data_IF_714533732300
#
_entry.id   IF_714533732300
#
_cell.length_a   1.000
_cell.length_b   1.000
_cell.length_c   1.000
_cell.angle_alpha   90.00
_cell.angle_beta   90.00
_cell.angle_gamma   90.00
#
_symmetry.space_group_name_H-M   'P 1'
#
loop_
_entity.id
_entity.type
_entity.pdbx_description
1 polymer ?
#
# COMPACT_ATOMS: atom_id res chain seq x y z
N UNK A 1 54.57 41.55 33.70
CA UNK A 1 54.15 40.30 32.97
C UNK A 1 52.63 40.25 32.60
N UNK A 2 52.01 40.49 31.48
CA UNK A 2 50.64 40.15 31.62
C UNK A 2 49.97 38.74 30.73
N UNK A 3 49.37 38.22 31.58
CA UNK A 3 49.11 37.32 31.18
C UNK A 3 47.15 37.27 30.56
N UNK A 4 47.75 37.05 29.02
CA UNK A 4 45.79 36.85 28.51
C UNK A 4 44.98 35.69 28.72
N UNK A 5 43.97 36.01 29.16
CA UNK A 5 42.67 34.96 29.39
C UNK A 5 42.49 34.94 27.75
N UNK A 6 42.39 33.65 27.59
CA UNK A 6 41.67 33.07 26.08
C UNK A 6 40.12 32.56 26.43
N UNK A 7 38.79 33.20 26.50
CA UNK A 7 37.63 32.93 26.44
C UNK A 7 37.02 32.17 25.35
N UNK A 8 37.07 30.72 25.76
CA UNK A 8 36.35 30.08 24.27
C UNK A 8 34.63 30.60 24.26
N UNK A 9 34.60 31.23 23.69
CA UNK A 9 33.02 31.12 23.02
C UNK A 9 32.29 30.14 22.60
N UNK A 10 31.81 29.27 23.64
CA UNK A 10 30.40 28.21 23.56
C UNK A 10 29.57 29.05 22.76
N UNK A 11 29.59 29.11 21.11
CA UNK A 11 28.42 29.11 20.22
C UNK A 11 27.51 28.28 20.52
N UNK A 12 26.44 28.79 21.45
CA UNK A 12 24.86 28.44 21.71
C UNK A 12 24.44 28.23 20.45
N UNK A 13 24.52 27.14 19.36
CA UNK A 13 23.28 27.52 18.84
C UNK A 13 21.64 27.56 19.44
N UNK A 14 21.02 28.70 19.50
CA UNK A 14 19.47 28.71 19.28
C UNK A 14 18.90 28.33 18.30
N UNK A 15 18.24 26.65 18.66
CA UNK A 15 16.90 26.62 17.85
C UNK A 15 16.50 27.97 18.09
N UNK A 16 16.33 28.32 17.05
CA UNK A 16 15.70 29.06 16.42
C UNK A 16 13.93 28.61 16.01
N UNK A 17 13.11 29.06 16.34
CA UNK A 17 11.83 28.97 15.82
C UNK A 17 11.97 28.37 14.56
N UNK A 18 11.13 27.14 13.55
CA UNK A 18 11.26 26.86 12.93
C UNK A 18 9.47 27.00 12.61
N UNK A 19 9.48 28.61 12.12
CA UNK A 19 8.31 28.97 11.55
C UNK A 19 7.78 28.33 10.40
N UNK A 20 6.93 27.29 10.72
CA UNK A 20 6.45 26.43 9.71
C UNK A 20 5.72 27.50 8.58
N UNK A 21 6.42 28.00 7.77
CA UNK A 21 5.47 28.77 7.01
C UNK A 21 4.18 27.75 5.99
N UNK A 22 3.41 28.65 6.13
CA UNK A 22 2.07 27.87 5.79
C UNK A 22 1.63 27.85 4.27
N UNK A 23 2.81 28.08 3.32
CA UNK A 23 3.40 27.82 2.27
C UNK A 23 3.64 25.74 1.55
N UNK A 24 2.52 25.29 1.92
CA UNK A 24 2.54 24.16 0.93
C UNK A 24 2.77 24.94 -0.87
N UNK A 25 2.95 24.07 -1.48
CA UNK A 25 3.16 24.30 -2.73
C UNK A 25 1.45 24.18 -3.39
N UNK A 26 1.25 25.04 -3.70
CA UNK A 26 -0.14 25.50 -3.76
C UNK A 26 -0.93 24.19 -4.36
N UNK A 27 -1.75 23.35 -3.77
CA UNK A 27 -2.27 21.77 -4.42
C UNK A 27 -2.76 22.19 -5.36
N UNK A 28 -3.32 23.32 -5.95
CA UNK A 28 -4.12 23.41 -7.69
C UNK A 28 -3.23 23.51 -9.00
N UNK A 29 -1.95 23.39 -9.06
CA UNK A 29 -1.79 23.56 -10.38
C UNK A 29 -2.28 21.53 -10.77
N UNK A 30 -2.37 22.56 -12.17
CA UNK A 30 -2.58 21.71 -13.41
C UNK A 30 -1.60 20.77 -13.05
N UNK A 31 -1.91 18.85 -13.33
CA UNK A 31 -1.06 17.78 -13.09
C UNK A 31 -0.36 18.34 -14.08
N UNK A 32 1.07 17.66 -14.58
CA UNK A 32 2.23 18.10 -15.53
C UNK A 32 1.52 17.13 -16.71
N UNK A 33 2.76 16.88 -17.57
CA UNK A 33 1.71 16.04 -18.71
C UNK A 33 2.09 14.58 -18.90
N UNK A 34 3.18 14.59 -17.41
CA UNK A 34 4.00 13.16 -16.82
C UNK A 34 3.42 13.41 -15.25
N UNK A 35 2.89 12.05 -14.83
CA UNK A 35 2.93 11.90 -13.88
C UNK A 35 2.60 10.35 -13.12
N UNK A 36 2.67 10.01 -11.95
CA UNK A 36 2.52 8.77 -11.83
C UNK A 36 1.16 8.54 -10.52
N UNK A 37 0.53 7.99 -10.61
CA UNK A 37 -0.82 7.56 -9.83
C UNK A 37 -0.79 6.59 -9.21
N UNK A 38 -0.63 6.31 -7.99
CA UNK A 38 -0.45 5.69 -7.05
C UNK A 38 -2.04 5.48 -6.32
N UNK A 39 -2.19 4.05 -5.85
CA UNK A 39 -3.26 3.55 -4.97
C UNK A 39 -2.48 3.08 -3.74
N UNK A 40 -3.07 3.36 -2.76
CA UNK A 40 -2.23 3.13 -1.29
C UNK A 40 -3.22 2.21 -0.24
N UNK A 41 -3.03 1.22 0.71
CA UNK A 41 -3.72 1.17 1.25
C UNK A 41 -3.17 0.80 2.69
N UNK A 42 -3.30 0.36 3.75
CA UNK A 42 -2.60 0.05 5.08
C UNK A 42 -3.03 -0.23 5.49
N UNK A 43 -3.44 -1.38 6.53
CA UNK A 43 -4.57 -2.21 7.13
C UNK A 43 -3.40 -3.21 8.62
N UNK A 44 -3.87 -3.18 9.70
CA UNK A 44 -3.57 -4.37 10.76
C UNK A 44 -4.18 -4.70 10.95
N UNK A 45 -4.60 -6.36 11.45
CA UNK A 45 -4.89 -7.16 12.14
C UNK A 45 -5.04 -6.95 13.56
N UNK A 46 -6.05 -6.25 14.16
CA UNK A 46 -6.11 -5.41 15.76
C UNK A 46 -5.58 -4.23 15.47
N UNK A 47 -5.61 -3.48 16.39
CA UNK A 47 -5.37 -1.84 16.99
C UNK A 47 -4.44 -2.03 17.27
N UNK A 48 -3.53 -1.50 18.00
CA UNK A 48 -2.15 -2.39 16.85
C UNK A 48 -2.41 -3.82 16.83
N UNK A 49 -1.76 -4.48 15.61
CA UNK A 49 -1.95 -5.54 15.39
C UNK A 49 -0.98 -6.36 14.40
N UNK A 50 -0.78 -7.16 13.24
CA UNK A 50 -0.06 -7.47 12.22
C UNK A 50 -0.34 -6.71 11.22
N UNK A 51 0.35 -5.43 10.56
CA UNK A 51 -0.24 -4.96 9.73
C UNK A 51 0.96 -4.69 8.69
N UNK A 52 0.44 -4.11 7.45
CA UNK A 52 0.60 -4.28 6.12
C UNK A 52 0.66 -3.28 5.40
N UNK A 53 0.89 -2.84 4.46
CA UNK A 53 1.07 -1.81 3.03
C UNK A 53 0.55 -3.04 1.75
N UNK A 54 -0.02 -2.08 1.36
CA UNK A 54 0.13 -1.99 -0.76
C UNK A 54 -0.39 -0.94 -1.07
N UNK A 55 0.53 -0.83 -2.34
CA UNK A 55 0.62 0.49 -3.37
C UNK A 55 0.74 -0.19 -4.67
N UNK A 56 -0.31 0.35 -5.29
CA UNK A 56 -0.08 0.31 -6.75
C UNK A 56 -0.56 1.43 -7.55
N UNK A 57 0.83 1.14 -8.53
CA UNK A 57 1.65 2.75 -9.04
C UNK A 57 1.14 1.96 -10.81
N UNK A 58 0.42 3.51 -11.44
CA UNK A 58 0.11 3.48 -13.32
C UNK A 58 1.29 4.88 -13.48
N UNK A 59 0.99 4.72 -14.56
CA UNK A 59 1.16 5.59 -15.39
C UNK A 59 -0.09 6.69 -15.51
N UNK A 60 -0.37 7.79 -16.55
CA UNK A 60 -0.85 8.49 -17.00
C UNK A 60 -1.94 7.83 -17.78
N UNK A 61 -1.45 6.88 -18.35
CA UNK A 61 -2.34 5.91 -19.25
C UNK A 61 -3.06 4.76 -18.75
N UNK A 62 -2.87 4.74 -17.89
CA UNK A 62 -3.17 4.09 -16.10
C UNK A 62 -2.66 2.50 -16.25
N UNK A 63 -1.63 2.11 -17.32
CA UNK A 63 -1.18 1.33 -17.43
C UNK A 63 -0.18 0.64 -16.17
N UNK A 64 -0.24 -0.19 -15.10
CA UNK A 64 0.39 -0.79 -14.00
C UNK A 64 2.03 -0.42 -14.30
N UNK A 65 3.05 0.24 -13.82
CA UNK A 65 4.14 0.28 -13.70
C UNK A 65 5.01 -0.22 -12.03
N UNK A 66 3.96 -0.18 -11.21
CA UNK A 66 4.79 -1.13 -10.17
C UNK A 66 3.57 -1.78 -9.32
N UNK A 67 3.89 -2.47 -8.19
CA UNK A 67 3.44 -2.99 -7.07
C UNK A 67 4.12 -3.38 -6.05
N UNK A 68 3.90 -2.70 -4.66
CA UNK A 68 4.61 -2.33 -3.57
C UNK A 68 3.86 -3.18 -2.65
N UNK A 69 4.62 -4.19 -1.69
CA UNK A 69 3.89 -4.09 -0.62
C UNK A 69 4.64 -4.83 0.21
N UNK A 70 4.61 -4.49 1.92
CA UNK A 70 5.44 -5.36 2.72
C UNK A 70 5.02 -5.56 4.19
N UNK A 71 5.45 -6.21 4.67
CA UNK A 71 4.74 -6.74 6.32
C UNK A 71 5.87 -5.74 7.35
N UNK A 72 4.87 -5.26 8.18
CA UNK A 72 5.33 -4.10 9.04
C UNK A 72 5.39 -4.39 10.45
N UNK A 73 5.29 -5.82 10.76
CA UNK A 73 5.22 -6.14 11.88
C UNK A 73 3.91 -6.19 12.80
N UNK A 74 4.08 -5.65 14.24
CA UNK A 74 2.57 -5.40 15.05
C UNK A 74 2.96 -3.82 14.96
N UNK A 75 2.46 -3.64 14.60
CA UNK A 75 1.99 -1.90 13.79
C UNK A 75 -0.13 -1.39 13.76
N UNK A 76 -0.01 0.16 13.95
CA UNK A 76 -1.69 0.56 13.93
C UNK A 76 -1.96 0.51 11.92
N UNK A 77 -3.13 0.31 12.34
CA UNK A 77 -3.84 0.97 10.78
C UNK A 77 -3.09 1.98 10.33
N UNK A 78 -3.22 3.49 11.20
CA UNK A 78 -2.29 4.37 10.74
C UNK A 78 -1.39 4.22 10.44
N UNK A 79 -0.35 3.76 11.19
CA UNK A 79 0.89 3.54 10.85
C UNK A 79 1.08 2.77 9.46
N UNK A 80 0.70 1.65 9.15
CA UNK A 80 0.28 0.91 7.38
C UNK A 80 0.29 1.94 6.90
N UNK A 81 -0.56 2.87 6.45
CA UNK A 81 -1.18 3.89 6.05
C UNK A 81 0.24 5.26 5.58
N UNK A 82 0.47 5.43 6.75
CA UNK A 82 1.62 6.59 6.29
C UNK A 82 2.75 6.05 5.25
N UNK A 83 2.97 4.38 5.96
CA UNK A 83 4.04 3.21 5.37
C UNK A 83 3.85 3.34 4.13
N UNK A 84 2.36 3.06 3.73
CA UNK A 84 2.12 3.15 1.98
C UNK A 84 1.83 4.24 1.27
N UNK A 85 1.86 5.23 1.83
CA UNK A 85 2.39 6.94 1.09
C UNK A 85 3.38 6.94 0.92
N UNK A 86 4.82 6.72 2.00
CA UNK A 86 5.82 7.14 1.81
C UNK A 86 6.75 5.97 0.84
N UNK A 87 6.22 4.55 0.90
CA UNK A 87 6.56 4.12 -0.37
C UNK A 87 6.26 4.63 -1.68
N UNK A 88 5.18 5.28 -1.79
CA UNK A 88 4.75 5.64 -3.22
C UNK A 88 5.30 6.68 -3.31
N UNK A 89 6.05 7.60 -2.61
CA UNK A 89 6.94 8.83 -2.65
C UNK A 89 7.88 8.71 -2.87
N UNK A 90 8.73 7.33 -2.25
CA UNK A 90 9.76 7.02 -2.76
C UNK A 90 10.08 6.52 -4.05
N UNK A 91 9.23 5.60 -4.08
CA UNK A 91 9.30 4.94 -5.47
C UNK A 91 9.36 5.51 -6.92
N UNK A 92 8.31 7.50 -6.60
CA UNK A 92 8.28 8.24 -7.74
C UNK A 92 9.33 9.32 -7.74
N UNK A 93 9.87 9.49 -6.34
CA UNK A 93 11.27 9.95 -6.53
C UNK A 93 12.87 9.30 -7.26
N UNK A 94 12.27 7.89 -7.35
CA UNK A 94 13.52 7.23 -7.67
C UNK A 94 13.12 6.44 -8.85
N UNK A 95 12.14 6.30 -9.64
CA UNK A 95 11.98 5.43 -10.58
C UNK A 95 11.21 6.30 -11.64
N UNK A 96 10.52 7.53 -11.52
CA UNK A 96 9.75 7.87 -12.31
C UNK A 96 9.57 9.67 -12.41
N UNK A 97 8.95 10.43 -12.99
CA UNK A 97 8.36 12.17 -12.92
C UNK A 97 8.48 12.57 -11.66
N UNK A 98 8.93 12.95 -10.93
CA UNK A 98 8.62 13.85 -10.02
C UNK A 98 7.69 14.71 -9.48
N UNK A 99 6.31 13.70 -9.98
CA UNK A 99 5.29 13.90 -10.20
C UNK A 99 4.44 12.58 -9.53
N UNK A 100 3.41 13.33 -8.49
CA UNK A 100 2.24 11.46 -8.05
C UNK A 100 1.03 12.26 -7.82
N UNK A 101 -0.02 11.74 -8.22
CA UNK A 101 -1.22 11.43 -7.47
C UNK A 101 -1.26 10.46 -6.99
N UNK A 102 -1.59 11.00 -5.24
CA UNK A 102 -2.02 9.56 -4.28
C UNK A 102 -3.23 9.62 -4.03
N UNK A 103 -4.22 8.56 -4.63
CA UNK A 103 -5.61 7.83 -3.93
C UNK A 103 -5.32 7.23 -2.98
N UNK A 104 -6.16 7.39 -1.85
CA UNK A 104 -6.13 6.43 -0.46
C UNK A 104 -7.47 6.44 0.31
N UNK A 105 -8.17 5.35 0.92
CA UNK A 105 -9.51 5.54 1.46
C UNK A 105 -8.91 5.72 2.90
N UNK A 106 -8.16 6.28 3.14
CA UNK A 106 -7.72 6.79 4.84
C UNK A 106 -8.31 8.35 4.80
N UNK A 107 -9.52 8.27 4.84
CA UNK A 107 -9.39 10.37 5.56
C UNK A 107 -8.67 10.90 6.12
N UNK A 108 -8.37 9.91 7.49
CA UNK A 108 -7.66 10.46 8.37
C UNK A 108 -6.36 10.84 7.74
N UNK A 109 -5.66 10.33 6.99
CA UNK A 109 -4.37 10.53 6.52
C UNK A 109 -4.43 11.61 5.04
N UNK A 110 -5.46 11.39 4.28
CA UNK A 110 -5.63 12.53 3.73
C UNK A 110 -5.98 14.06 4.28
N UNK A 111 -6.48 14.08 5.57
CA UNK A 111 -7.15 15.37 5.97
C UNK A 111 -5.84 15.72 6.58
N UNK A 112 -4.53 14.88 7.10
CA UNK A 112 -3.58 15.13 7.67
C UNK A 112 -2.68 15.81 7.07
N UNK A 113 -2.48 15.07 5.92
CA UNK A 113 -1.12 15.25 4.76
C UNK A 113 -2.13 16.89 4.19
N UNK A 114 -3.02 17.00 3.94
CA UNK A 114 -4.03 18.40 3.33
C UNK A 114 -3.51 19.40 4.70
N UNK A 115 -3.44 19.23 5.96
CA UNK A 115 -2.82 20.76 6.44
C UNK A 115 -4.34 20.47 7.66
N UNK A 116 -5.94 19.68 7.14
CA UNK A 116 -7.15 20.03 7.78
C UNK A 116 -6.73 19.46 9.30
N UNK A 117 -6.31 18.54 9.22
CA UNK A 117 -5.78 17.50 10.91
C UNK A 117 -4.41 17.55 11.38
N UNK A 118 -4.67 18.16 12.42
CA UNK A 118 -3.24 18.04 13.23
C UNK A 118 -2.98 16.56 13.70
N UNK A 119 -1.71 16.37 13.68
CA UNK A 119 -1.01 15.20 13.87
C UNK A 119 -0.79 14.84 14.98
N UNK A 120 -1.40 14.68 16.27
CA UNK A 120 -1.63 14.20 17.85
C UNK A 120 -0.21 13.45 18.26
N UNK A 121 -0.29 11.98 17.69
CA UNK A 121 0.69 10.59 17.93
C UNK A 121 1.93 11.13 17.62
N UNK A 122 2.85 10.77 18.71
CA UNK A 122 4.38 11.29 18.51
C UNK A 122 5.06 10.22 17.15
N UNK A 123 4.24 9.19 17.22
CA UNK A 123 5.16 8.21 15.73
C UNK A 123 4.16 8.87 14.78
N UNK A 124 3.46 9.14 14.77
CA UNK A 124 2.51 9.54 13.48
C UNK A 124 3.43 11.03 12.99
N UNK A 125 3.64 11.72 13.94
CA UNK A 125 4.53 12.69 13.42
C UNK A 125 5.80 12.82 12.59
N UNK A 126 6.29 11.88 13.45
CA UNK A 126 7.69 11.33 12.53
C UNK A 126 7.13 10.96 11.23
N UNK A 127 6.25 10.02 10.66
CA UNK A 127 6.31 9.39 9.39
C UNK A 127 5.42 11.17 8.87
N UNK A 128 4.52 11.59 9.47
CA UNK A 128 4.18 12.79 8.80
C UNK A 128 5.47 13.71 8.59
N UNK A 129 6.16 14.05 9.31
CA UNK A 129 7.65 14.85 8.69
C UNK A 129 8.66 13.92 7.66
N UNK A 130 8.29 12.68 7.87
CA UNK A 130 9.18 12.10 6.47
C UNK A 130 8.68 12.05 5.52
N UNK A 131 7.28 12.08 5.25
CA UNK A 131 6.05 12.13 4.25
C UNK A 131 6.53 13.23 3.56
N UNK A 132 6.09 14.80 4.54
CA UNK A 132 6.30 16.29 3.77
C UNK A 132 7.83 16.62 3.51
N UNK A 133 8.92 15.35 4.07
CA UNK A 133 10.29 16.11 3.75
C UNK A 133 10.09 15.63 2.27
N UNK A 134 9.51 14.34 1.97
CA UNK A 134 9.41 13.88 0.54
C UNK A 134 8.82 14.19 -0.75
N UNK A 135 7.53 14.87 -0.17
CA UNK A 135 6.75 15.64 -0.94
C UNK A 135 7.88 17.01 -1.13
N UNK A 136 8.23 17.85 -0.52
CA UNK A 136 8.91 18.81 -0.90
C UNK A 136 9.87 18.56 -1.85
N UNK A 137 10.48 17.76 -2.00
CA UNK A 137 11.03 16.87 -3.20
C UNK A 137 10.42 16.94 -4.79
N UNK A 138 8.96 17.24 -4.65
CA UNK A 138 8.40 16.53 -5.92
C UNK A 138 8.39 17.74 -6.40
N UNK A 139 7.91 17.52 -7.64
CA UNK A 139 7.66 18.78 -8.86
C UNK A 139 6.46 18.86 -8.67
N UNK A 140 5.69 18.09 -7.68
CA UNK A 140 4.04 18.28 -8.21
C UNK A 140 3.29 16.86 -7.39
N UNK A 141 2.82 17.24 -6.31
CA UNK A 141 1.97 16.26 -5.72
C UNK A 141 0.78 16.24 -5.33
N UNK A 142 -0.45 15.59 -5.51
CA UNK A 142 -1.20 15.58 -5.08
C UNK A 142 -1.99 14.25 -4.04
N UNK A 143 -3.30 15.03 -3.28
CA UNK A 143 -3.56 13.24 -2.55
C UNK A 143 -5.18 13.31 -1.86
N UNK A 144 -6.30 12.41 -2.74
CA UNK A 144 -7.38 12.66 -2.89
C UNK A 144 -7.68 11.05 -2.44
N UNK A 145 -8.75 11.62 -1.72
CA UNK A 145 -9.41 10.24 -0.77
C UNK A 145 -10.71 9.62 -2.35
N UNK A 146 -10.58 8.36 -2.02
CA UNK A 146 -11.25 7.59 -2.48
C UNK A 146 -12.00 6.26 -1.80
N UNK A 147 -13.01 5.84 -1.94
CA UNK A 147 -13.84 4.85 -1.79
C UNK A 147 -13.37 3.62 -1.71
N UNK A 148 -13.45 2.81 -0.76
CA UNK A 148 -12.33 1.54 -0.92
C UNK A 148 -12.67 0.43 -2.10
N UNK A 149 -14.06 0.52 -2.84
CA UNK A 149 -14.19 0.07 -3.78
C UNK A 149 -13.42 0.25 -5.36
N UNK A 150 -12.83 1.46 -4.82
CA UNK A 150 -11.63 1.86 -5.87
C UNK A 150 -10.34 1.69 -5.77
N UNK A 151 -9.94 0.92 -4.27
CA UNK A 151 -8.81 0.89 -3.50
C UNK A 151 -8.93 -0.66 -3.34
N UNK A 152 -9.19 -1.80 -3.99
CA UNK A 152 -9.20 -2.83 -4.28
C UNK A 152 -7.92 -3.65 -4.26
N UNK A 153 -7.44 -3.40 -5.33
CA UNK A 153 -5.74 -4.20 -5.85
C UNK A 153 -5.00 -3.87 -4.33
N UNK A 154 -4.94 -2.45 -3.94
CA UNK A 154 -3.87 -1.59 -2.95
C UNK A 154 -4.37 -2.76 -1.69
N UNK A 155 -5.35 -2.73 -1.10
CA UNK A 155 -6.16 -3.62 -0.19
C UNK A 155 -5.93 -5.06 -0.04
N UNK A 156 -5.91 -5.41 -1.43
CA UNK A 156 -5.61 -6.99 -1.55
C UNK A 156 -3.53 -7.21 -1.33
N UNK A 157 -2.89 -6.47 -1.50
CA UNK A 157 -1.32 -6.12 -1.51
C UNK A 157 -1.50 -6.31 -0.14
N UNK A 158 -1.94 -5.04 0.54
CA UNK A 158 -1.79 -5.25 1.89
C UNK A 158 -2.19 -6.33 2.63
N UNK A 159 -2.85 -7.09 2.66
CA UNK A 159 -3.83 -8.45 3.12
C UNK A 159 -2.59 -8.76 2.57
N UNK A 160 -2.30 -9.97 1.60
CA UNK A 160 -1.06 -10.27 1.64
C UNK A 160 -0.10 -10.32 1.73
N UNK A 161 0.51 -9.11 2.47
CA UNK A 161 1.69 -8.78 2.66
C UNK A 161 1.67 -9.07 4.37
N UNK A 162 0.26 -8.66 5.12
CA UNK A 162 -0.03 -9.08 6.56
C UNK A 162 0.32 -10.76 6.55
N UNK A 163 -0.80 -11.35 5.84
CA UNK A 163 -0.94 -12.97 5.61
C UNK A 163 0.74 -13.48 5.48
N UNK A 164 1.58 -12.86 4.21
CA UNK A 164 2.90 -14.12 4.21
C UNK A 164 3.81 -13.81 5.59
N UNK A 165 3.68 -12.47 5.99
CA UNK A 165 4.40 -11.94 7.60
C UNK A 165 4.13 -13.02 8.35
N UNK A 166 2.68 -13.34 8.46
CA UNK A 166 2.31 -14.27 9.37
C UNK A 166 2.76 -15.62 8.96
N UNK A 167 3.20 -15.95 8.29
CA UNK A 167 3.29 -17.07 7.80
C UNK A 167 2.44 -17.48 6.99
N UNK A 168 1.20 -17.40 7.04
CA UNK A 168 0.13 -18.08 6.13
C UNK A 168 0.47 -17.53 4.74
N UNK A 169 -0.13 -18.87 4.07
CA UNK A 169 -0.61 -19.40 2.76
C UNK A 169 -1.79 -17.87 2.17
N UNK A 170 -0.80 -17.38 1.37
CA UNK A 170 -2.00 -16.24 0.56
C UNK A 170 -3.52 -16.96 0.26
N UNK A 171 -4.23 -16.27 0.64
CA UNK A 171 -5.88 -16.80 0.59
C UNK A 171 -5.86 -16.54 -1.47
N UNK A 172 -6.15 -17.64 -1.74
CA UNK A 172 -6.46 -18.10 -3.26
C UNK A 172 -7.14 -16.70 -3.88
N UNK A 173 -6.48 -15.85 -4.81
CA UNK A 173 -7.28 -14.99 -5.27
C UNK A 173 -8.78 -15.02 -5.79
N UNK A 174 -9.54 -14.15 -6.14
CA UNK A 174 -10.82 -14.85 -6.63
C UNK A 174 -10.60 -14.81 -7.89
N UNK A 175 -10.04 -14.74 -8.46
CA UNK A 175 -9.71 -15.73 -9.79
C UNK A 175 -9.32 -16.84 -9.79
N UNK A 176 -8.67 -17.80 -8.65
CA UNK A 176 -7.61 -18.54 -9.15
C UNK A 176 -8.83 -19.26 -8.08
N UNK A 177 -9.93 -18.98 -7.13
CA UNK A 177 -11.34 -19.55 -6.68
C UNK A 177 -11.99 -19.74 -7.39
N UNK A 178 -12.87 -18.99 -8.41
CA UNK A 178 -13.37 -19.48 -10.00
C UNK A 178 -12.54 -20.34 -10.65
N UNK A 179 -11.40 -20.34 -10.74
CA UNK A 179 -10.51 -21.94 -11.42
C UNK A 179 -10.52 -22.94 -10.87
N UNK A 180 -10.71 -22.82 -9.52
CA UNK A 180 -10.61 -23.66 -8.57
C UNK A 180 -12.18 -24.52 -8.33
N UNK A 181 -12.74 -23.24 -8.39
CA UNK A 181 -14.70 -23.80 -8.41
C UNK A 181 -15.46 -24.18 -9.85
N UNK A 182 -14.40 -23.85 -10.65
CA UNK A 182 -15.21 -24.05 -12.30
C UNK A 182 -15.65 -25.54 -11.90
N UNK A 183 -16.45 -25.94 -12.29
CA UNK A 183 -17.01 -27.61 -12.53
C UNK A 183 -15.42 -28.22 -13.34
N UNK A 184 -15.08 -28.79 -12.61
CA UNK A 184 -14.28 -30.11 -13.23
C UNK A 184 -14.84 -31.14 -14.00
N UNK A 185 -15.14 -30.86 -15.31
CA UNK A 185 -15.57 -32.39 -16.36
C UNK A 185 -14.49 -33.41 -16.44
N UNK A 186 -14.76 -34.31 -15.86
CA UNK A 186 -14.25 -35.78 -16.25
C UNK A 186 -14.79 -36.41 -16.93
N UNK A 187 -14.11 -37.56 -18.13
CA UNK A 187 -14.63 -38.16 -19.15
C UNK A 187 -14.58 -39.98 -18.37
N UNK A 188 -16.00 -40.46 -18.34
CA UNK A 188 -14.80 -41.92 -17.90
C UNK A 188 -16.26 -42.60 -19.03
N UNK A 189 -15.96 -44.10 -18.68
CA UNK A 189 -17.22 -44.90 -19.53
C UNK A 189 -17.73 -46.14 -18.08
N UNK A 190 -18.71 -46.79 -18.52
CA UNK A 190 -19.13 -47.26 -17.27
C UNK A 190 -19.16 -48.82 -17.98
N UNK A 191 -18.72 -49.42 -17.24
CA UNK A 191 -18.18 -51.05 -17.13
C UNK A 191 -17.97 -51.71 -16.08
N UNK A 192 -19.20 -52.77 -16.00
CA UNK A 192 -19.66 -53.75 -15.15
C UNK A 192 -20.39 -52.75 -13.88
N UNK A 193 -21.42 -51.71 -13.94
CA UNK A 193 -21.60 -51.00 -12.81
C UNK A 193 -20.90 -50.17 -12.10
N UNK A 194 -19.26 -49.63 -12.66
CA UNK A 194 -18.26 -48.93 -12.33
C UNK A 194 -17.85 -48.10 -13.29
N UNK A 195 -17.82 -46.94 -12.87
CA UNK A 195 -17.55 -45.84 -13.59
C UNK A 195 -15.86 -45.38 -13.57
N UNK A 196 -14.95 -45.77 -14.89
CA UNK A 196 -14.07 -45.88 -15.16
C UNK A 196 -13.45 -44.60 -15.67
N UNK A 197 -12.86 -43.83 -15.01
CA UNK A 197 -11.85 -42.41 -15.52
C UNK A 197 -11.10 -42.73 -16.86
N UNK A 198 -11.78 -41.59 -17.56
CA UNK A 198 -10.73 -41.83 -18.58
C UNK A 198 -9.92 -40.60 -18.95
N UNK A 199 -9.89 -39.66 -18.25
CA UNK A 199 -8.83 -38.58 -18.01
C UNK A 199 -8.85 -38.46 -16.30
N UNK A 200 -7.25 -38.42 -16.00
CA UNK A 200 -7.29 -37.79 -14.36
C UNK A 200 -7.68 -38.86 -13.42
N UNK A 201 -7.61 -38.51 -12.01
CA UNK A 201 -7.91 -38.95 -10.97
C UNK A 201 -8.62 -38.21 -10.00
N UNK A 202 -9.66 -38.68 -8.97
CA UNK A 202 -10.04 -38.36 -8.19
C UNK A 202 -9.65 -38.80 -6.98
N UNK A 203 -9.40 -37.91 -6.12
CA UNK A 203 -8.99 -38.19 -4.46
C UNK A 203 -10.30 -39.35 -3.87
N UNK A 204 -9.84 -40.12 -2.58
CA UNK A 204 -11.09 -40.89 -2.12
C UNK A 204 -12.04 -39.85 -1.55
N UNK A 205 -13.11 -40.35 -1.92
CA UNK A 205 -13.91 -39.64 -0.87
C UNK A 205 -14.96 -38.60 -1.48
N UNK A 206 -14.33 -38.35 -3.05
CA UNK A 206 -14.94 -36.81 -3.93
C UNK A 206 -16.15 -37.59 -4.33
N UNK A 207 -16.95 -37.00 -4.18
CA UNK A 207 -18.67 -36.71 -4.21
C UNK A 207 -18.57 -36.13 -5.89
N UNK A 208 -19.26 -37.08 -7.08
CA UNK A 208 -19.06 -36.26 -8.38
C UNK A 208 -20.42 -36.38 -8.85
N UNK A 209 -21.19 -36.04 -10.08
CA UNK A 209 -22.49 -35.71 -10.10
C UNK A 209 -21.59 -35.99 -11.99
N UNK A 210 -22.39 -37.39 -12.13
CA UNK A 210 -22.40 -37.28 -13.49
C UNK A 210 -23.51 -37.63 -14.94
N UNK A 211 -23.76 -36.94 -15.89
CA UNK A 211 -24.31 -36.95 -16.57
C UNK A 211 -23.97 -37.59 -17.92
N UNK A 212 -24.78 -38.11 -18.63
CA UNK A 212 -24.97 -39.19 -19.54
C UNK A 212 -24.38 -38.29 -21.07
N UNK A 213 -23.30 -38.16 -21.87
CA UNK A 213 -23.18 -37.66 -22.98
C UNK A 213 -23.75 -37.87 -23.82
N UNK A 214 -25.28 -37.21 -24.33
CA UNK A 214 -25.73 -37.59 -25.85
C UNK A 214 -24.69 -38.06 -27.06
#
# INVERSE_FOLDING_TARGET
MTTRKVGERVNSLRIHDFHIDDSFPSVMSKPPENYLIAHSDGGARGNPGPAGYGVVIKDESGRKVAALSEYLGHQTNNFAEYQGLIAALEYALAHGPKALKLISDSELLVRQIKGIYKVKNLTLKDLHGRATELIAQMDWFSIDHALREHNQEADRLANEAMDKGMGRKPAASPAQSILANAPQEFEGVVENGLIKLLNGELPDGTRVQIRKKK
#
